data_IF_142224804551
#
_entry.id   IF_142224804551
#
_cell.length_a   1.000
_cell.length_b   1.000
_cell.length_c   1.000
_cell.angle_alpha   90.00
_cell.angle_beta   90.00
_cell.angle_gamma   90.00
#
_symmetry.space_group_name_H-M   'P 1'
#
loop_
_entity.id
_entity.type
_entity.pdbx_description
1 polymer ?
#
# COMPACT_ATOMS: atom_id res chain seq x y z
N UNK A 1 -24.93 32.50 -16.86
CA UNK A 1 -24.70 31.04 -17.61
C UNK A 1 -24.20 31.47 -19.21
N UNK A 2 -22.26 31.16 -19.59
CA UNK A 2 -22.12 31.72 -20.79
C UNK A 2 -22.52 30.19 -21.80
N UNK A 3 -23.37 30.34 -22.69
CA UNK A 3 -24.30 29.55 -23.77
C UNK A 3 -23.10 29.29 -24.43
N UNK A 4 -22.34 27.67 -23.81
CA UNK A 4 -21.75 27.23 -24.66
C UNK A 4 -22.19 26.81 -25.96
N UNK A 5 -22.20 27.61 -27.34
CA UNK A 5 -23.18 27.08 -28.52
C UNK A 5 -23.08 25.46 -28.50
N UNK A 6 -24.14 24.78 -28.63
CA UNK A 6 -24.09 23.69 -28.16
C UNK A 6 -24.21 22.80 -30.18
N UNK A 7 -24.17 24.07 -31.40
CA UNK A 7 -23.73 23.76 -32.30
C UNK A 7 -21.90 22.72 -32.73
N UNK A 8 -21.54 23.55 -32.11
CA UNK A 8 -20.42 22.78 -31.84
C UNK A 8 -19.39 21.36 -31.15
N UNK A 9 -20.50 21.10 -30.14
CA UNK A 9 -20.50 20.18 -29.40
C UNK A 9 -21.27 18.59 -30.43
N UNK A 10 -22.24 19.02 -30.81
CA UNK A 10 -23.22 18.24 -32.21
C UNK A 10 -22.46 18.34 -33.26
N UNK A 11 -21.80 19.00 -33.67
CA UNK A 11 -20.69 18.99 -35.12
C UNK A 11 -19.45 17.61 -34.72
N UNK A 12 -19.18 17.77 -33.55
CA UNK A 12 -17.91 17.46 -32.99
C UNK A 12 -18.15 15.65 -33.36
N UNK A 13 -19.80 15.28 -32.45
CA UNK A 13 -20.37 14.65 -32.45
C UNK A 13 -20.83 13.63 -33.96
N UNK A 14 -21.25 14.69 -35.11
CA UNK A 14 -21.19 13.66 -36.41
C UNK A 14 -19.97 13.83 -37.23
N UNK A 15 -18.70 14.40 -36.99
CA UNK A 15 -17.48 14.55 -37.52
C UNK A 15 -17.03 12.61 -37.31
N UNK A 16 -17.21 12.40 -35.74
CA UNK A 16 -16.85 10.95 -35.43
C UNK A 16 -17.42 10.08 -35.83
N UNK A 17 -18.84 10.08 -36.22
CA UNK A 17 -19.81 9.17 -37.58
C UNK A 17 -19.68 9.77 -38.88
N UNK A 18 -19.27 10.54 -39.31
CA UNK A 18 -19.80 10.58 -40.77
C UNK A 18 -18.82 10.95 -41.42
N UNK A 19 -17.25 10.21 -41.33
CA UNK A 19 -16.27 10.55 -42.06
C UNK A 19 -16.55 10.19 -43.73
N UNK A 20 -17.46 9.85 -44.25
CA UNK A 20 -17.87 10.05 -45.74
C UNK A 20 -18.47 11.06 -46.11
N UNK A 21 -19.26 12.24 -45.23
CA UNK A 21 -19.87 13.58 -45.37
C UNK A 21 -18.93 14.51 -45.27
N UNK A 22 -18.20 14.26 -44.38
CA UNK A 22 -16.98 15.51 -43.85
C UNK A 22 -16.04 15.55 -44.79
N UNK A 23 -15.56 14.88 -45.71
CA UNK A 23 -15.14 14.58 -46.67
C UNK A 23 -15.31 15.60 -47.97
N UNK A 24 -16.93 15.33 -48.22
CA UNK A 24 -17.69 16.03 -49.16
C UNK A 24 -17.88 17.58 -48.51
N UNK A 25 -18.23 18.59 -47.35
CA UNK A 25 -17.60 19.30 -46.88
C UNK A 25 -16.71 20.77 -47.54
N UNK A 26 -16.97 21.92 -47.96
CA UNK A 26 -16.15 22.77 -48.05
C UNK A 26 -15.82 23.75 -47.32
N UNK A 27 -16.64 23.59 -46.12
CA UNK A 27 -16.10 24.29 -44.18
C UNK A 27 -14.84 24.10 -44.19
N UNK A 28 -14.17 24.54 -44.16
CA UNK A 28 -13.21 24.87 -43.50
C UNK A 28 -12.90 24.57 -42.16
N UNK A 29 -13.63 25.42 -41.36
CA UNK A 29 -13.60 25.51 -40.22
C UNK A 29 -14.59 23.86 -39.72
N UNK A 30 -15.20 23.55 -40.10
CA UNK A 30 -15.63 22.10 -39.65
C UNK A 30 -14.62 20.93 -40.32
N UNK A 31 -13.68 21.42 -41.62
CA UNK A 31 -12.57 20.19 -41.20
C UNK A 31 -11.44 20.01 -40.33
N UNK A 32 -11.13 21.52 -39.52
CA UNK A 32 -10.41 21.72 -38.70
C UNK A 32 -11.02 21.63 -37.29
N UNK A 33 -12.42 21.79 -36.84
CA UNK A 33 -12.55 21.39 -35.69
C UNK A 33 -12.92 19.33 -35.70
N UNK A 34 -12.67 18.76 -36.84
CA UNK A 34 -12.91 17.21 -37.09
C UNK A 34 -11.75 16.88 -36.87
N UNK A 35 -10.88 17.32 -37.35
CA UNK A 35 -9.11 16.93 -37.07
C UNK A 35 -8.17 17.51 -36.04
N UNK A 36 -8.66 18.39 -35.26
CA UNK A 36 -9.13 18.73 -33.79
C UNK A 36 -9.18 17.24 -32.80
N UNK A 37 -10.60 17.04 -32.88
CA UNK A 37 -11.08 15.79 -32.56
C UNK A 37 -10.35 14.75 -32.64
N UNK A 38 -9.78 14.18 -33.64
CA UNK A 38 -8.85 12.87 -34.30
C UNK A 38 -7.89 13.26 -33.29
N UNK A 39 -7.30 13.66 -33.26
CA UNK A 39 -5.77 14.35 -32.48
C UNK A 39 -6.00 13.92 -31.26
N UNK A 40 -6.91 14.81 -30.65
CA UNK A 40 -7.25 14.79 -29.25
C UNK A 40 -7.63 13.69 -28.91
N UNK A 41 -8.29 12.36 -29.41
CA UNK A 41 -9.17 11.12 -28.94
C UNK A 41 -7.56 10.44 -29.58
N UNK A 42 -6.50 10.54 -30.08
CA UNK A 42 -5.54 10.17 -30.23
C UNK A 42 -4.56 10.22 -28.91
N UNK A 43 -4.49 11.27 -28.77
CA UNK A 43 -3.67 11.66 -27.67
C UNK A 43 -3.95 11.25 -26.52
N UNK A 44 -5.52 10.98 -26.19
CA UNK A 44 -5.87 10.51 -25.12
C UNK A 44 -5.75 8.96 -25.31
N UNK A 45 -5.73 8.68 -25.97
CA UNK A 45 -5.24 6.92 -26.72
C UNK A 45 -3.90 6.72 -25.96
N UNK A 46 -3.00 7.26 -26.31
CA UNK A 46 -1.45 7.25 -26.15
C UNK A 46 -1.56 7.40 -24.13
N UNK A 47 -2.32 8.70 -23.48
CA UNK A 47 -2.35 8.39 -22.15
C UNK A 47 -2.81 7.29 -21.39
N UNK A 48 -3.71 6.72 -21.89
CA UNK A 48 -4.40 5.42 -21.48
C UNK A 48 -3.48 4.79 -21.93
N UNK A 49 -2.86 4.18 -23.18
CA UNK A 49 -2.28 3.19 -23.64
C UNK A 49 -1.11 2.76 -23.49
N UNK A 50 0.10 4.39 -23.50
CA UNK A 50 1.38 4.16 -23.34
C UNK A 50 1.71 5.08 -24.94
N UNK A 51 2.92 5.46 -24.86
CA UNK A 51 3.67 5.89 -26.11
C UNK A 51 5.52 5.73 -26.06
N UNK A 52 6.20 5.45 -26.53
CA UNK A 52 7.30 5.30 -26.44
C UNK A 52 8.35 6.32 -27.93
N UNK A 53 9.37 6.29 -27.40
CA UNK A 53 10.21 7.15 -28.19
C UNK A 53 10.29 6.22 -30.00
N UNK A 54 10.07 7.58 -30.80
CA UNK A 54 10.28 7.13 -32.21
C UNK A 54 8.71 6.90 -32.45
N UNK A 55 7.47 7.19 -31.53
CA UNK A 55 6.10 6.98 -32.14
C UNK A 55 5.33 8.63 -32.07
N UNK A 56 4.92 8.51 -33.04
CA UNK A 56 4.24 10.01 -33.93
C UNK A 56 3.39 10.66 -32.33
N UNK A 57 3.37 11.82 -32.03
CA UNK A 57 2.83 12.41 -31.12
C UNK A 57 2.26 13.82 -31.35
N UNK A 58 1.36 14.17 -31.28
CA UNK A 58 0.48 15.63 -31.79
C UNK A 58 0.33 16.69 -30.82
N UNK A 59 0.89 18.17 -31.05
CA UNK A 59 1.07 19.15 -29.86
C UNK A 59 -0.33 19.93 -30.59
N UNK A 60 -1.83 20.25 -29.83
CA UNK A 60 -2.60 20.77 -29.66
C UNK A 60 -2.59 22.87 -29.66
N UNK A 61 -2.02 23.69 -30.23
CA UNK A 61 -2.21 24.82 -30.08
C UNK A 61 -3.40 25.33 -29.54
N UNK A 62 -3.45 26.13 -28.91
CA UNK A 62 -4.36 27.49 -28.47
C UNK A 62 -5.48 28.09 -29.34
N UNK A 63 -5.16 27.60 -30.47
CA UNK A 63 -5.69 28.23 -31.74
C UNK A 63 -6.23 26.76 -32.53
N UNK A 64 -6.13 25.67 -32.37
CA UNK A 64 -6.07 24.84 -32.79
C UNK A 64 -5.21 24.43 -34.05
N UNK A 65 -4.24 24.84 -34.23
CA UNK A 65 -2.91 24.34 -35.08
C UNK A 65 -2.53 23.04 -34.24
N UNK A 66 -2.45 22.09 -35.19
CA UNK A 66 -1.12 20.64 -34.95
C UNK A 66 -0.35 20.58 -35.25
N UNK A 67 0.73 20.68 -33.95
CA UNK A 67 2.01 19.62 -34.77
C UNK A 67 2.36 18.25 -34.24
N UNK A 68 2.60 17.70 -35.62
CA UNK A 68 3.21 16.50 -35.52
C UNK A 68 4.53 16.60 -35.07
N UNK A 69 5.31 15.82 -34.10
CA UNK A 69 6.30 15.36 -33.82
C UNK A 69 6.51 13.74 -33.45
N UNK A 70 7.49 13.43 -33.75
CA UNK A 70 8.30 12.03 -33.26
C UNK A 70 8.90 12.23 -31.70
N UNK A 71 8.17 11.27 -30.71
CA UNK A 71 8.25 11.42 -29.58
C UNK A 71 10.07 10.90 -29.10
N UNK A 72 10.74 11.60 -28.48
CA UNK A 72 11.93 11.62 -27.76
C UNK A 72 12.00 11.12 -26.58
N UNK A 73 13.59 10.53 -26.18
CA UNK A 73 13.30 9.77 -25.22
C UNK A 73 12.88 10.71 -24.13
N UNK A 74 13.45 12.17 -24.37
CA UNK A 74 13.11 13.23 -23.45
C UNK A 74 11.91 13.27 -22.76
N UNK A 75 11.04 13.30 -23.97
CA UNK A 75 9.25 13.22 -24.16
C UNK A 75 9.06 12.50 -23.02
N UNK A 76 9.50 10.98 -23.48
CA UNK A 76 9.35 9.61 -22.40
C UNK A 76 9.61 10.01 -21.21
N UNK A 77 10.87 10.36 -21.11
CA UNK A 77 11.21 10.53 -19.37
C UNK A 77 10.34 11.77 -18.48
N UNK A 78 10.03 12.60 -19.37
CA UNK A 78 9.49 13.86 -18.74
C UNK A 78 7.90 13.32 -18.65
N UNK A 79 7.27 12.49 -19.18
CA UNK A 79 6.24 12.22 -19.02
C UNK A 79 5.91 12.06 -17.55
N UNK A 80 4.62 12.04 -17.15
CA UNK A 80 4.28 11.46 -15.46
C UNK A 80 4.28 10.39 -14.66
N UNK A 81 3.80 8.88 -16.23
CA UNK A 81 4.01 7.63 -16.42
C UNK A 81 5.38 7.15 -16.73
N UNK A 82 6.44 8.03 -17.30
CA UNK A 82 7.31 7.65 -18.28
C UNK A 82 7.12 6.45 -19.82
N UNK A 83 6.10 7.43 -20.16
CA UNK A 83 5.11 6.45 -21.57
C UNK A 83 4.30 5.05 -21.47
N UNK A 84 4.31 5.02 -19.51
CA UNK A 84 3.77 3.30 -19.83
C UNK A 84 2.36 3.56 -20.00
N UNK A 85 1.50 5.23 -20.05
CA UNK A 85 -0.07 4.81 -20.10
C UNK A 85 -0.95 4.13 -18.42
N UNK A 86 -1.81 5.06 -18.39
CA UNK A 86 -2.62 4.52 -17.11
C UNK A 86 -2.87 2.95 -17.46
N UNK A 87 -3.51 2.49 -18.22
CA UNK A 87 -3.81 0.71 -17.90
C UNK A 87 -2.53 0.38 -17.34
N UNK A 88 -1.06 0.43 -17.57
CA UNK A 88 0.36 -0.55 -17.44
C UNK A 88 0.33 0.39 -15.97
N UNK A 89 0.67 1.26 -15.72
CA UNK A 89 0.22 1.60 -14.34
C UNK A 89 -0.43 1.20 -13.24
N UNK A 90 -2.08 0.87 -13.82
CA UNK A 90 -2.92 0.26 -12.41
C UNK A 90 -2.44 -0.97 -12.33
N UNK A 91 -2.26 -1.68 -13.73
CA UNK A 91 -1.81 -2.98 -13.65
C UNK A 91 -0.67 -3.35 -12.26
N UNK A 92 0.22 -2.66 -12.39
CA UNK A 92 1.35 -2.46 -11.86
C UNK A 92 1.35 -1.82 -10.43
N UNK A 93 0.13 -0.93 -10.38
CA UNK A 93 -0.05 -0.76 -9.03
C UNK A 93 -0.75 -1.67 -8.05
N UNK A 94 -1.68 -2.16 -8.94
CA UNK A 94 -2.20 -3.37 -8.31
C UNK A 94 -1.65 -4.51 -8.16
N UNK A 95 -0.59 -4.77 -8.40
CA UNK A 95 0.17 -6.07 -8.19
C UNK A 95 1.38 -5.68 -6.92
N UNK A 96 1.95 -4.47 -7.07
CA UNK A 96 2.38 -3.90 -6.15
C UNK A 96 1.59 -4.19 -4.62
N UNK A 97 -0.01 -3.20 -4.34
CA UNK A 97 -0.74 -3.58 -3.64
C UNK A 97 -1.21 -4.92 -2.81
N UNK A 98 -1.09 -5.52 -4.10
CA UNK A 98 -1.70 -6.93 -3.45
C UNK A 98 0.16 -7.93 -3.00
N UNK A 99 1.39 -7.45 -3.63
CA UNK A 99 2.72 -7.73 -3.04
C UNK A 99 2.55 -7.53 -1.57
N UNK A 100 2.19 -6.26 -1.47
CA UNK A 100 2.39 -5.76 0.02
C UNK A 100 1.25 -6.04 0.69
N UNK A 101 0.42 -6.49 0.64
CA UNK A 101 -0.49 -6.90 1.23
C UNK A 101 0.05 -8.36 1.90
N UNK A 102 0.04 -9.26 0.97
CA UNK A 102 0.85 -10.91 1.09
C UNK A 102 2.17 -10.49 2.15
N UNK A 103 2.85 -9.73 1.96
CA UNK A 103 3.95 -9.10 2.49
C UNK A 103 3.81 -8.75 4.35
N UNK A 104 2.60 -8.21 4.60
CA UNK A 104 2.31 -7.60 5.80
C UNK A 104 1.79 -8.67 6.32
N UNK A 105 0.65 -9.67 5.70
CA UNK A 105 -0.14 -10.44 6.31
C UNK A 105 0.53 -11.80 6.95
N UNK A 106 2.28 -11.95 6.28
CA UNK A 106 2.74 -13.20 6.30
C UNK A 106 3.65 -12.26 7.44
N UNK A 107 3.92 -11.04 7.66
CA UNK A 107 5.06 -10.53 9.00
C UNK A 107 3.96 -10.46 9.84
N UNK A 108 2.50 -10.17 10.22
CA UNK A 108 1.61 -10.05 11.40
C UNK A 108 2.15 -11.10 11.43
N UNK A 109 1.43 -12.56 10.88
CA UNK A 109 1.09 -14.22 11.19
C UNK A 109 2.27 -14.35 11.83
N UNK A 110 4.29 -14.26 11.46
CA UNK A 110 5.26 -14.34 11.69
C UNK A 110 4.96 -13.96 13.42
N UNK A 111 5.02 -12.86 13.77
CA UNK A 111 4.67 -11.82 15.11
C UNK A 111 3.37 -12.62 15.75
N UNK A 112 2.44 -13.02 15.33
CA UNK A 112 0.97 -13.31 16.36
C UNK A 112 1.45 -15.00 16.93
N UNK A 113 2.61 -15.68 15.89
CA UNK A 113 2.85 -16.75 15.79
C UNK A 113 4.28 -16.75 17.77
N UNK A 114 4.92 -15.69 17.14
CA UNK A 114 6.35 -15.45 18.37
C UNK A 114 5.35 -14.92 19.72
N UNK A 115 4.33 -14.11 19.74
CA UNK A 115 3.70 -13.61 20.87
C UNK A 115 2.90 -14.79 21.31
N UNK A 116 2.35 -16.25 20.61
CA UNK A 116 1.64 -16.95 20.88
C UNK A 116 2.78 -17.64 21.95
N UNK A 117 3.81 -17.95 21.08
CA UNK A 117 4.92 -18.92 22.08
C UNK A 117 5.13 -18.07 23.20
N UNK A 118 5.41 -16.92 23.46
CA UNK A 118 6.00 -15.64 24.46
C UNK A 118 4.92 -16.15 25.49
N UNK A 119 3.54 -16.23 25.13
CA UNK A 119 2.70 -16.32 25.79
C UNK A 119 2.51 -17.29 26.96
N UNK A 120 2.84 -18.59 26.48
CA UNK A 120 2.88 -20.16 26.64
C UNK A 120 3.77 -20.08 27.62
N UNK A 121 5.13 -19.02 27.18
CA UNK A 121 6.43 -19.37 28.17
C UNK A 121 6.31 -19.19 29.52
N UNK A 122 5.55 -17.42 29.41
CA UNK A 122 5.22 -16.82 30.54
C UNK A 122 4.17 -17.06 31.82
N UNK A 123 3.09 -18.37 30.77
CA UNK A 123 2.51 -18.72 31.82
C UNK A 123 3.44 -20.05 32.43
N UNK A 124 4.22 -20.69 32.02
CA UNK A 124 5.05 -21.85 32.45
C UNK A 124 6.30 -21.47 33.72
N UNK A 125 6.33 -19.93 33.16
CA UNK A 125 7.16 -18.85 33.93
C UNK A 125 6.65 -19.05 35.60
N UNK A 126 5.33 -18.37 35.42
CA UNK A 126 4.79 -17.90 36.35
C UNK A 126 3.91 -19.62 37.46
N UNK A 127 3.85 -20.70 36.87
CA UNK A 127 3.92 -21.60 37.47
C UNK A 127 5.05 -22.07 38.26
N UNK A 128 6.11 -21.82 37.34
CA UNK A 128 6.85 -22.31 38.36
C UNK A 128 7.97 -21.24 39.55
N UNK A 129 7.17 -20.38 39.23
CA UNK A 129 7.41 -19.47 40.33
C UNK A 129 6.75 -19.55 41.60
N UNK A 130 5.10 -19.97 41.09
CA UNK A 130 4.55 -20.24 42.48
C UNK A 130 4.53 -21.64 42.95
N UNK A 131 5.46 -22.86 42.24
CA UNK A 131 6.04 -23.83 43.00
C UNK A 131 7.35 -23.29 43.66
N UNK A 132 8.01 -22.38 43.55
CA UNK A 132 8.83 -21.92 44.61
C UNK A 132 8.56 -21.04 45.42
N UNK A 133 7.90 -20.75 45.29
CA UNK A 133 6.90 -19.53 46.16
C UNK A 133 6.55 -20.38 47.76
N UNK A 134 5.88 -22.05 47.03
CA UNK A 134 5.47 -22.53 48.17
C UNK A 134 6.96 -23.28 49.03
N UNK A 135 7.39 -23.57 47.89
CA UNK A 135 8.57 -24.36 48.48
C UNK A 135 9.42 -23.77 49.60
N UNK A 136 9.81 -22.61 49.33
CA UNK A 136 10.01 -21.10 50.02
C UNK A 136 9.50 -21.39 51.52
N UNK A 137 7.91 -21.04 51.59
CA UNK A 137 7.00 -21.16 52.58
C UNK A 137 7.45 -22.26 53.06
N UNK A 138 7.44 -23.27 52.70
CA UNK A 138 7.91 -24.86 53.62
C UNK A 138 9.25 -24.98 54.22
N UNK A 139 10.27 -24.88 53.65
CA UNK A 139 11.81 -24.31 54.11
C UNK A 139 11.56 -23.44 55.06
N UNK A 140 10.65 -22.36 54.97
CA UNK A 140 10.75 -21.24 56.27
C UNK A 140 9.79 -21.83 57.61
N UNK A 141 8.99 -22.37 57.10
CA UNK A 141 8.13 -22.86 58.45
C UNK A 141 9.03 -24.06 58.73
N UNK A 142 9.89 -24.84 57.98
CA UNK A 142 10.57 -26.09 59.10
C UNK A 142 12.11 -25.48 59.94
N UNK A 143 12.61 -24.44 59.50
CA UNK A 143 13.59 -23.31 59.97
C UNK A 143 13.06 -22.94 61.19
N UNK A 144 12.25 -22.05 60.80
CA UNK A 144 11.37 -21.57 61.81
C UNK A 144 11.03 -22.99 62.97
N UNK A 145 10.59 -23.74 63.13
CA UNK A 145 10.41 -25.17 63.71
C UNK A 145 11.78 -25.64 64.42
N UNK A 146 12.28 -25.50 63.31
CA UNK A 146 13.79 -26.15 64.01
C UNK A 146 14.54 -24.92 64.97
N UNK A 147 14.33 -23.50 65.04
CA UNK A 147 14.63 -22.91 65.93
C UNK A 147 14.03 -22.58 67.04
N UNK A 148 12.86 -23.20 67.23
CA UNK A 148 12.17 -23.07 68.21
C UNK A 148 12.56 -24.29 68.96
N UNK A 149 12.83 -25.68 68.45
CA UNK A 149 13.51 -26.76 69.06
C UNK A 149 14.35 -26.80 69.35
N UNK A 150 15.43 -26.07 68.88
CA UNK A 150 16.91 -25.94 69.55
C UNK A 150 16.71 -24.53 70.71
N UNK A 151 16.25 -23.61 70.58
CA UNK A 151 16.05 -22.74 72.15
C UNK A 151 15.19 -23.40 73.09
N UNK A 152 14.31 -24.29 72.81
CA UNK A 152 14.01 -25.29 74.28
C UNK A 152 14.88 -25.95 74.28
N UNK A 153 15.42 -26.73 73.59
CA UNK A 153 16.77 -27.58 73.95
C UNK A 153 17.84 -26.83 74.72
N UNK A 154 18.06 -25.93 74.37
CA UNK A 154 18.79 -25.30 75.33
C UNK A 154 18.61 -24.76 75.78
N UNK A 155 17.63 -24.36 76.99
CA UNK A 155 17.11 -23.56 78.19
C UNK A 155 17.21 -24.75 78.79
N UNK A 156 16.33 -26.16 78.36
CA UNK A 156 16.08 -26.92 79.52
C UNK A 156 17.75 -27.80 79.61
N UNK A 157 18.25 -27.76 78.90
CA UNK A 157 19.85 -27.72 79.24
C UNK A 157 20.84 -27.17 79.74
N UNK A 158 20.36 -25.92 79.59
CA UNK A 158 21.22 -25.06 80.43
C UNK A 158 20.51 -24.85 82.09
N UNK A 159 18.74 -25.46 82.08
CA UNK A 159 18.34 -25.62 83.56
C UNK A 159 18.99 -26.62 84.03
N UNK A 160 18.96 -28.02 83.61
CA UNK A 160 19.85 -29.03 84.36
C UNK A 160 21.17 -28.99 84.40
N UNK A 161 22.09 -28.37 83.85
CA UNK A 161 23.27 -27.94 83.79
C UNK A 161 23.41 -27.40 85.58
N UNK A 162 22.66 -26.45 85.53
CA UNK A 162 23.32 -25.35 86.73
C UNK A 162 22.14 -25.52 87.98
N UNK A 163 21.27 -26.88 87.94
CA UNK A 163 20.42 -27.25 88.91
C UNK A 163 21.50 -27.91 89.72
#
# INVERSE_FOLDING_TARGET
MKHFPSKVLTTAILATFCSGALAATSDDDVKKAATVAIVAAYNNGQEINGFKAGETIYDIGEDGTITQKDATAADVEADDFKGLGLKKVVTNLTKTVNENKQNVDAKVKAAESEIEKLTTKLADTDAALADTDAALDETTNALNKLGENITTFAEETKTNIVK
#
